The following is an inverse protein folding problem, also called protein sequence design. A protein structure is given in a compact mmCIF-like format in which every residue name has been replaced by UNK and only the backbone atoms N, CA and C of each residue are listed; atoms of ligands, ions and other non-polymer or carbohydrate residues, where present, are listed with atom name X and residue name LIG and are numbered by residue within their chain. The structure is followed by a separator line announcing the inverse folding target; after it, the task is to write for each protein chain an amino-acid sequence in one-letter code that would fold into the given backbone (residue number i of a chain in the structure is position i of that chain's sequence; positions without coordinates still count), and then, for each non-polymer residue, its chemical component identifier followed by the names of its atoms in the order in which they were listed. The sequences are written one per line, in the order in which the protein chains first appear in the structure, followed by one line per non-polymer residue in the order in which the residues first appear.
data_IF_279772859942
#
_entry.id   IF_279772859942
#
_cell.length_a   1.000
_cell.length_b   1.000
_cell.length_c   1.000
_cell.angle_alpha   90.00
_cell.angle_beta   90.00
_cell.angle_gamma   90.00
#
_symmetry.space_group_name_H-M   'P 1'
#
loop_
_entity.id
_entity.type
_entity.pdbx_description
1 polymer ?
#
# COMPACT_ATOMS: atom_id res chain seq x y z
N UNK A 1 -13.06 30.71 7.80
CA UNK A 1 -12.33 30.43 8.38
C UNK A 1 -12.37 30.10 9.00
N UNK A 2 -12.83 30.18 8.62
CA UNK A 2 -11.79 29.35 8.93
C UNK A 2 -11.98 28.95 9.34
N UNK A 3 -12.30 29.16 8.84
CA UNK A 3 -12.05 28.70 9.42
C UNK A 3 -12.31 27.98 9.16
N UNK A 4 -12.84 27.47 8.75
CA UNK A 4 -12.13 27.11 8.31
C UNK A 4 -12.94 26.93 7.80
N UNK A 5 -12.50 26.86 7.82
CA UNK A 5 -11.95 26.09 7.82
C UNK A 5 -11.52 25.47 7.90
N UNK A 6 -11.48 25.92 8.06
CA UNK A 6 -10.71 24.63 8.60
C UNK A 6 -10.82 23.67 8.33
N UNK A 7 -11.05 23.26 8.68
CA UNK A 7 -11.71 22.32 8.79
C UNK A 7 -12.01 21.61 8.23
N UNK A 8 -12.65 21.79 7.56
CA UNK A 8 -12.83 21.12 6.17
C UNK A 8 -11.66 21.71 5.67
N UNK A 9 -10.83 21.82 5.70
CA UNK A 9 -9.58 21.84 5.05
C UNK A 9 -9.32 20.36 4.98
N UNK A 10 -9.20 20.08 6.04
CA UNK A 10 -8.99 18.17 6.25
C UNK A 10 -9.33 17.39 5.29
N UNK A 11 -10.65 17.47 4.81
CA UNK A 11 -10.87 16.94 3.81
C UNK A 11 -10.34 17.24 2.35
N UNK A 12 -9.55 18.50 1.92
CA UNK A 12 -8.78 18.24 0.92
C UNK A 12 -7.56 17.37 0.99
N UNK A 13 -7.22 17.69 2.28
CA UNK A 13 -5.76 16.59 2.70
C UNK A 13 -5.71 15.44 2.41
N UNK A 14 -4.82 14.88 1.24
CA UNK A 14 -4.55 13.53 0.35
C UNK A 14 -4.78 12.71 1.54
N UNK A 15 -4.42 11.61 1.34
CA UNK A 15 -4.14 10.80 2.22
C UNK A 15 -2.82 10.14 2.35
N UNK A 16 -2.21 11.19 3.34
CA UNK A 16 -0.37 11.15 3.43
C UNK A 16 -0.01 11.24 2.32
N UNK A 17 0.98 11.93 2.47
CA UNK A 17 1.91 12.43 1.32
C UNK A 17 3.32 12.18 1.44
N UNK A 18 3.26 10.68 1.86
CA UNK A 18 4.64 10.11 1.77
C UNK A 18 4.26 8.87 1.01
N UNK A 19 5.60 8.25 0.27
CA UNK A 19 5.23 6.53 -0.57
C UNK A 19 4.93 5.70 0.43
N UNK A 20 4.69 5.71 2.03
CA UNK A 20 4.62 4.45 2.47
C UNK A 20 2.74 4.87 2.35
N UNK A 21 2.43 5.87 2.40
CA UNK A 21 0.62 5.65 2.02
C UNK A 21 0.32 5.34 0.72
N UNK A 22 -0.29 4.32 0.83
CA UNK A 22 -0.95 3.74 -0.08
C UNK A 22 -2.35 3.16 -0.40
N UNK A 23 -3.16 2.97 -1.11
CA UNK A 23 -5.13 2.29 -1.10
C UNK A 23 -4.78 1.48 -0.46
N UNK A 24 -3.94 0.50 -0.24
CA UNK A 24 -3.84 -0.61 0.54
C UNK A 24 -3.87 -0.16 1.98
N UNK A 25 -3.00 0.46 2.51
CA UNK A 25 -2.34 0.94 3.45
C UNK A 25 -3.90 1.78 4.31
N UNK A 26 -3.97 2.84 3.59
CA UNK A 26 -5.36 3.91 4.16
C UNK A 26 -6.86 3.20 4.17
N UNK A 27 -7.28 2.07 3.80
CA UNK A 27 -8.32 1.36 3.57
C UNK A 27 -8.27 0.34 4.51
N UNK A 28 -6.87 -0.10 4.96
CA UNK A 28 -6.91 -1.29 5.97
C UNK A 28 -6.82 -2.39 5.76
N UNK A 29 -6.96 -2.54 4.52
CA UNK A 29 -7.07 -3.78 3.95
C UNK A 29 -5.29 -4.10 3.68
N UNK A 30 -4.38 -3.66 3.72
CA UNK A 30 -3.11 -4.12 4.03
C UNK A 30 -2.96 -4.97 5.24
N UNK A 31 -3.74 -4.28 6.00
CA UNK A 31 -3.62 -5.69 7.06
C UNK A 31 -3.96 -6.68 7.09
N UNK A 32 -5.10 -6.66 6.47
CA UNK A 32 -5.74 -8.48 6.18
C UNK A 32 -4.66 -9.18 5.18
N UNK A 33 -4.46 -8.54 4.05
CA UNK A 33 -3.29 -8.99 3.53
C UNK A 33 -1.71 -9.94 4.06
N UNK A 34 -1.21 -8.99 5.40
CA UNK A 34 0.01 -8.82 5.79
C UNK A 34 -0.35 -10.25 6.98
N UNK A 35 -2.05 -10.30 7.43
CA UNK A 35 -2.01 -11.77 8.11
C UNK A 35 -2.19 -12.75 7.20
N UNK A 36 -2.53 -12.74 6.09
CA UNK A 36 -2.71 -13.45 5.00
C UNK A 36 -1.67 -14.39 4.83
N UNK A 37 -0.69 -13.54 4.41
CA UNK A 37 0.94 -13.49 4.18
C UNK A 37 1.69 -14.70 5.52
N UNK A 38 1.42 -13.96 6.76
CA UNK A 38 1.75 -14.62 7.98
C UNK A 38 1.21 -16.13 8.11
N UNK A 39 0.21 -16.18 7.47
CA UNK A 39 -0.57 -17.30 7.86
C UNK A 39 -0.35 -18.63 7.04
N UNK A 40 0.81 -18.11 5.93
CA UNK A 40 1.72 -19.28 4.87
C UNK A 40 2.30 -20.21 5.73
N UNK A 41 2.47 -21.32 4.91
CA UNK A 41 3.17 -22.34 5.55
C UNK A 41 4.60 -21.40 5.28
N UNK A 42 4.85 -21.26 4.21
CA UNK A 42 6.33 -20.57 4.10
C UNK A 42 6.63 -19.59 5.45
N UNK A 43 5.85 -18.77 5.92
CA UNK A 43 5.84 -17.82 6.81
C UNK A 43 6.11 -18.90 8.25
N UNK A 44 5.47 -19.39 8.74
CA UNK A 44 5.40 -19.82 9.31
C UNK A 44 6.63 -21.00 9.71
N UNK A 45 6.77 -21.56 8.57
CA UNK A 45 8.08 -22.02 8.76
C UNK A 45 9.14 -21.14 9.19
N UNK A 46 9.31 -20.01 8.51
CA UNK A 46 10.03 -19.03 8.65
C UNK A 46 10.18 -18.65 9.96
N UNK A 47 8.86 -18.83 11.03
CA UNK A 47 8.86 -17.95 11.70
C UNK A 47 8.43 -16.61 12.22
N UNK A 48 8.02 -15.82 10.72
CA UNK A 48 7.28 -14.88 10.14
C UNK A 48 6.04 -14.06 10.43
N UNK A 49 5.94 -13.29 11.61
CA UNK A 49 4.75 -12.84 11.98
C UNK A 49 4.26 -11.63 10.72
N UNK A 50 2.79 -11.29 11.16
CA UNK A 50 2.28 -10.17 10.03
C UNK A 50 3.64 -8.65 10.04
N UNK A 51 4.53 -8.50 11.74
CA UNK A 51 5.05 -7.39 11.18
C UNK A 51 6.30 -7.77 10.48
N UNK A 52 6.54 -8.79 9.85
CA UNK A 52 7.32 -9.05 9.03
C UNK A 52 7.11 -8.63 7.60
N UNK A 53 6.12 -8.32 7.19
CA UNK A 53 5.55 -7.83 6.00
C UNK A 53 5.23 -6.33 6.12
N UNK A 54 5.09 -6.08 7.41
CA UNK A 54 4.82 -4.42 7.43
C UNK A 54 6.37 -3.57 6.49
N UNK A 55 6.05 -2.41 5.87
CA UNK A 55 7.02 -1.49 5.80
C UNK A 55 7.52 -0.54 6.12
N UNK A 56 6.21 -0.04 7.63
CA UNK A 56 6.67 0.69 8.56
C UNK A 56 7.69 0.58 9.57
N UNK A 57 7.84 -1.19 10.03
CA UNK A 57 8.93 -1.42 10.84
C UNK A 57 10.05 -2.04 10.24
N UNK A 58 11.10 -2.09 11.31
CA UNK A 58 12.24 -2.75 10.72
C UNK A 58 11.83 -4.69 10.78
N UNK A 59 12.42 -5.43 9.95
CA UNK A 59 12.27 -6.60 10.36
C UNK A 59 12.41 -7.10 8.59
N UNK A 60 11.44 -6.93 7.59
CA UNK A 60 10.93 -7.77 6.55
C UNK A 60 11.23 -6.59 5.48
N UNK A 61 11.57 -5.49 5.66
CA UNK A 61 11.44 -4.07 4.94
C UNK A 61 13.07 -3.51 4.20
N UNK A 62 13.03 -2.96 2.98
CA UNK A 62 14.62 -2.72 2.58
C UNK A 62 14.79 -1.64 3.78
N UNK A 63 15.91 -1.64 4.20
CA UNK A 63 16.53 -0.47 4.81
C UNK A 63 17.17 0.72 4.04
N UNK A 64 17.12 0.30 2.90
CA UNK A 64 18.25 1.43 1.80
C UNK A 64 17.26 2.18 2.04
N UNK A 65 15.79 1.76 1.41
CA UNK A 65 15.30 3.12 1.48
C UNK A 65 13.63 3.01 2.35
N UNK A 66 14.35 2.50 3.43
CA UNK A 66 12.77 2.46 4.73
C UNK A 66 11.63 1.59 4.61
N UNK A 67 11.62 0.98 3.88
CA UNK A 67 10.27 0.30 3.11
C UNK A 67 9.69 1.60 2.24
N UNK A 68 10.19 2.72 1.55
CA UNK A 68 9.45 3.60 0.83
C UNK A 68 8.96 3.12 -1.10
N UNK A 69 10.27 1.91 -0.93
CA UNK A 69 10.49 1.53 -2.44
C UNK A 69 10.42 3.05 -3.42
N UNK A 70 10.87 4.02 -2.90
CA UNK A 70 11.46 5.34 -3.76
C UNK A 70 12.39 6.43 -2.36
N UNK A 71 12.98 6.86 -3.25
CA UNK A 71 14.16 7.76 -2.33
C UNK A 71 14.07 8.83 -2.96
N UNK A 72 13.58 10.07 -1.79
CA UNK A 72 13.87 11.62 -2.07
C UNK A 72 14.44 12.14 -2.35
N UNK A 73 14.73 12.62 -3.80
CA UNK A 73 15.57 13.62 -3.96
C UNK A 73 14.78 15.20 -4.07
N UNK A 74 15.86 16.12 -3.01
CA UNK A 74 15.74 17.28 -2.54
C UNK A 74 16.50 18.14 -3.35
N UNK A 75 16.26 18.80 -4.24
CA UNK A 75 16.60 20.32 -4.95
C UNK A 75 16.25 21.58 -4.16
N UNK A 76 17.43 21.93 -4.39
CA UNK A 76 17.00 23.76 -3.21
C UNK A 76 16.03 24.41 -4.15
N UNK A 77 15.86 24.57 -5.95
CA UNK A 77 14.60 25.38 -6.10
C UNK A 77 13.92 25.03 -6.97
N UNK A 78 13.60 23.17 -6.69
CA UNK A 78 12.32 22.68 -7.50
C UNK A 78 11.72 21.99 -6.57
N UNK A 79 10.76 21.47 -7.04
CA UNK A 79 9.48 20.28 -6.12
C UNK A 79 10.61 19.16 -6.16
N UNK A 80 10.79 18.25 -4.74
CA UNK A 80 11.17 17.14 -4.60
C UNK A 80 10.49 15.83 -5.23
N UNK A 81 11.72 14.92 -6.17
CA UNK A 81 11.54 14.02 -6.99
C UNK A 81 11.77 12.95 -6.26
N UNK A 82 10.45 12.00 -6.80
CA UNK A 82 11.29 10.50 -6.32
C UNK A 82 11.66 9.61 -7.14
N UNK A 83 13.01 8.84 -6.70
CA UNK A 83 13.19 7.78 -7.63
C UNK A 83 12.78 6.29 -7.35
N UNK A 84 13.10 5.19 -8.03
CA UNK A 84 12.49 3.96 -7.59
C UNK A 84 13.98 3.59 -6.52
N UNK A 85 13.83 3.21 -5.29
CA UNK A 85 15.33 2.67 -4.60
C UNK A 85 16.25 1.26 -5.78
N UNK A 86 17.01 1.57 -5.82
CA UNK A 86 17.55 0.67 -6.40
C UNK A 86 18.75 -0.36 -5.58
N UNK A 87 18.31 -0.62 -4.21
CA UNK A 87 17.96 -1.72 -3.86
C UNK A 87 17.24 -2.69 -3.45
N UNK A 88 16.33 -2.40 -3.55
CA UNK A 88 14.73 -2.76 -3.80
C UNK A 88 14.20 -2.92 -5.01
N UNK A 89 14.34 -2.18 -5.85
CA UNK A 89 13.72 -1.81 -7.14
C UNK A 89 12.48 -1.29 -6.57
N UNK A 90 11.72 -0.79 -6.06
CA UNK A 90 10.87 -0.36 -5.97
C UNK A 90 9.88 -1.16 -4.82
N UNK A 91 10.48 -2.25 -4.77
CA UNK A 91 9.73 -3.39 -3.86
C UNK A 91 9.50 -3.63 -2.77
N UNK A 92 10.26 -2.62 -1.91
CA UNK A 92 9.85 -1.98 -0.26
C UNK A 92 10.20 -3.33 0.66
N UNK A 93 10.76 -4.22 0.32
CA UNK A 93 10.98 -5.56 1.35
C UNK A 93 12.24 -6.49 0.77
N UNK A 94 12.97 -6.56 1.92
CA UNK A 94 14.28 -7.34 1.23
C UNK A 94 14.01 -8.98 0.68
N UNK A 95 15.10 -9.71 0.46
CA UNK A 95 14.89 -10.30 -0.24
C UNK A 95 14.26 -11.68 0.58
N UNK A 96 14.43 -12.00 1.92
CA UNK A 96 13.91 -13.56 2.56
C UNK A 96 12.45 -12.46 2.64
N UNK A 97 11.92 -12.02 3.22
CA UNK A 97 10.58 -11.36 2.99
C UNK A 97 10.33 -11.47 1.58
N UNK A 98 10.44 -11.22 0.32
CA UNK A 98 9.91 -11.76 -0.75
C UNK A 98 9.89 -13.11 -1.38
N UNK A 99 10.57 -13.87 -0.43
CA UNK A 99 10.82 -15.43 -0.80
C UNK A 99 9.65 -16.09 -0.22
N UNK A 100 9.09 -15.38 0.49
CA UNK A 100 7.64 -16.21 1.03
C UNK A 100 6.07 -15.46 -0.28
N UNK A 101 6.05 -16.48 -0.65
CA UNK A 101 4.85 -16.83 -1.45
C UNK A 101 3.19 -17.10 -0.88
N UNK A 102 2.36 -16.58 -1.58
CA UNK A 102 0.84 -17.13 -1.39
C UNK A 102 0.40 -17.14 -3.07
N UNK A 103 -0.11 -18.16 -3.01
CA UNK A 103 -0.51 -18.62 -4.71
C UNK A 103 0.51 -18.09 -5.81
N UNK A 104 1.80 -18.20 -5.20
CA UNK A 104 2.55 -17.71 -6.09
C UNK A 104 3.28 -16.47 -6.52
N UNK A 105 2.35 -15.60 -5.56
CA UNK A 105 3.15 -14.15 -5.49
C UNK A 105 3.14 -13.82 -4.21
N UNK A 106 4.48 -12.88 -4.24
CA UNK A 106 5.10 -12.66 -2.93
C UNK A 106 4.52 -11.07 -2.54
N UNK A 107 4.70 -10.77 -1.01
CA UNK A 107 3.84 -9.48 -1.30
C UNK A 107 4.19 -8.18 -2.35
N UNK A 108 5.34 -8.08 -2.60
CA UNK A 108 5.69 -7.47 -3.62
C UNK A 108 4.87 -7.09 -4.64
N UNK A 109 4.78 -8.56 -5.37
CA UNK A 109 3.73 -8.34 -6.66
C UNK A 109 2.65 -8.45 -6.16
N UNK A 110 1.75 -8.45 -4.60
CA UNK A 110 0.74 -8.10 -4.40
C UNK A 110 0.40 -6.87 -4.05
N UNK A 111 1.40 -6.45 -3.87
CA UNK A 111 1.35 -4.06 -3.68
C UNK A 111 1.26 -3.81 -5.07
N UNK A 112 1.47 -4.37 -6.49
CA UNK A 112 1.45 -4.03 -7.49
C UNK A 112 1.26 -4.52 -8.80
N UNK A 113 -0.23 -5.26 -7.84
CA UNK A 113 -1.23 -5.87 -8.38
C UNK A 113 -2.60 -4.82 -8.46
N UNK A 114 -3.54 -4.22 -9.73
CA UNK A 114 -4.31 -3.46 -9.74
C UNK A 114 -5.52 -4.14 -8.98
N UNK A 115 -6.67 -2.90 -8.49
CA UNK A 115 -7.33 -3.43 -7.19
C UNK A 115 -8.24 -4.36 -8.27
N UNK A 116 -8.49 -4.34 -9.49
CA UNK A 116 -9.60 -5.37 -10.16
C UNK A 116 -8.32 -6.54 -10.51
N UNK A 117 -6.99 -6.69 -10.69
CA UNK A 117 -6.67 -8.08 -10.40
C UNK A 117 -6.66 -8.75 -9.47
N UNK A 118 -6.80 -7.75 -8.04
CA UNK A 118 -6.19 -8.16 -6.46
C UNK A 118 -7.57 -8.68 -6.31
N UNK A 119 -8.75 -8.03 -6.49
CA UNK A 119 -10.12 -9.01 -6.46
C UNK A 119 -10.29 -9.80 -6.93
N UNK A 120 -9.99 -10.73 -8.19
CA UNK A 120 -9.63 -12.14 -8.81
C UNK A 120 -9.21 -12.62 -7.84
N UNK A 121 -7.76 -11.90 -7.31
CA UNK A 121 -6.78 -12.88 -6.83
C UNK A 121 -7.16 -13.53 -5.25
N UNK A 122 -8.07 -12.66 -4.94
CA UNK A 122 -8.16 -12.90 -3.71
C UNK A 122 -10.13 -13.33 -3.65
N UNK A 123 -10.22 -13.89 -4.09
CA UNK A 123 -11.72 -14.00 -4.37
C UNK A 123 -12.35 -15.08 -3.01
N UNK A 124 -11.41 -15.72 -2.62
CA UNK A 124 -11.44 -16.71 -1.41
C UNK A 124 -11.35 -16.27 -0.15
N UNK A 125 -11.15 -14.99 -0.17
CA UNK A 125 -10.79 -14.47 1.36
C UNK A 125 -11.75 -12.93 1.46
N UNK A 126 -12.48 -13.25 2.30
CA UNK A 126 -14.05 -12.21 2.01
C UNK A 126 -13.74 -10.90 2.34
N UNK A 127 -12.95 -10.80 3.77
CA UNK A 127 -12.66 -9.60 4.37
C UNK A 127 -11.62 -8.72 3.22
N UNK A 128 -10.29 -9.79 2.27
CA UNK A 128 -10.17 -8.97 1.56
C UNK A 128 -10.53 -8.25 0.17
N UNK A 129 -11.73 -9.71 -0.17
CA UNK A 129 -12.55 -9.27 -1.25
C UNK A 129 -13.41 -8.23 -1.17
N UNK A 130 -14.48 -8.02 -0.43
CA UNK A 130 -15.11 -6.75 0.45
C UNK A 130 -14.85 -5.61 0.47
N UNK A 131 -13.65 -5.23 0.80
CA UNK A 131 -13.14 -4.05 0.54
C UNK A 131 -12.28 -3.87 -1.03
N UNK A 132 -11.93 -4.90 -1.75
CA UNK A 132 -11.49 -4.64 -3.29
C UNK A 132 -12.56 -4.38 -4.08
N UNK A 133 -14.19 -5.15 -3.72
CA UNK A 133 -14.86 -4.65 -4.43
C UNK A 133 -15.53 -3.39 -4.20
N UNK A 134 -15.75 -2.83 -2.48
CA UNK A 134 -15.75 -1.41 -2.52
C UNK A 134 -14.57 0.11 -3.32
N UNK A 135 -13.59 -0.47 -3.75
CA UNK A 135 -13.14 0.24 -4.55
C UNK A 135 -12.83 0.16 -5.67
N UNK A 136 -13.45 -1.04 -6.20
CA UNK A 136 -13.77 -1.16 -7.36
C UNK A 136 -15.10 -0.33 -7.77
N UNK A 137 -16.30 -0.33 -6.78
CA UNK A 137 -17.38 0.24 -7.01
C UNK A 137 -17.04 1.91 -7.15
N UNK A 138 -16.26 2.02 -6.18
CA UNK A 138 -16.20 3.90 -6.52
C UNK A 138 -15.36 3.89 -7.73
N UNK A 139 -14.53 3.28 -8.67
CA UNK A 139 -14.25 3.39 -9.95
C UNK A 139 -12.76 3.33 -9.65
N UNK A 140 -12.49 2.77 -8.80
CA UNK A 140 -11.14 2.64 -8.63
C UNK A 140 -9.92 1.47 -9.20
N UNK A 141 -10.70 0.81 -10.10
CA UNK A 141 -10.34 -0.75 -10.04
C UNK A 141 -8.93 -0.86 -10.78
N UNK A 142 -8.36 0.34 -12.10
CA UNK A 142 -6.91 0.35 -12.37
C UNK A 142 -6.33 0.70 -11.38
N UNK A 143 -6.44 1.20 -10.29
CA UNK A 143 -5.33 2.13 -9.40
C UNK A 143 -4.65 0.48 -8.69
N UNK A 144 -3.42 0.64 -8.42
CA UNK A 144 -2.53 -0.61 -8.21
C UNK A 144 -2.21 -0.16 -6.39
N UNK A 145 -2.64 -1.77 -5.42
CA UNK A 145 -2.41 -1.64 -3.99
C UNK A 145 -1.80 -0.89 -3.59
N UNK A 146 -0.44 -0.86 -3.69
CA UNK A 146 0.50 -0.15 -3.37
C UNK A 146 1.57 0.88 -3.78
N UNK A 147 0.18 1.74 -4.75
CA UNK A 147 0.57 2.91 -5.53
C UNK A 147 0.98 3.87 -4.74
N UNK A 148 1.60 4.85 -4.56
CA UNK A 148 2.52 5.80 -3.82
C UNK A 148 1.32 7.19 -3.62
N UNK A 149 0.62 7.53 -2.99
CA UNK A 149 -0.29 8.52 -2.33
C UNK A 149 0.37 9.63 -3.13
N UNK A 150 1.93 9.79 -3.31
CA UNK A 150 2.08 10.88 -3.77
C UNK A 150 2.29 11.00 -5.72
N UNK A 151 1.46 9.69 -5.69
CA UNK A 151 1.42 9.38 -7.44
C UNK A 151 0.03 9.74 -7.50
N UNK A 152 -0.84 9.79 -6.71
CA UNK A 152 -2.65 9.56 -6.95
C UNK A 152 -3.07 11.21 -6.98
N UNK A 153 -3.98 11.02 -8.33
CA UNK A 153 -4.56 12.54 -8.17
C UNK A 153 -5.57 12.74 -6.87
N UNK A 154 -5.85 14.31 -7.12
CA UNK A 154 -6.83 14.45 -5.45
C UNK A 154 -8.26 13.92 -5.97
N UNK A 155 -8.68 13.75 -7.34
CA UNK A 155 -10.09 12.76 -6.91
C UNK A 155 -9.98 11.22 -6.60
N UNK A 156 -8.71 10.64 -7.15
CA UNK A 156 -8.38 9.45 -6.26
C UNK A 156 -8.29 9.16 -4.98
N UNK A 157 -7.84 10.04 -4.51
CA UNK A 157 -7.71 10.19 -3.15
C UNK A 157 -8.84 9.89 -2.41
N UNK A 158 -9.55 11.01 -2.89
CA UNK A 158 -10.81 11.11 -2.16
C UNK A 158 -11.79 9.63 -2.30
N UNK A 159 -11.86 9.40 -3.43
CA UNK A 159 -12.29 8.50 -3.83
C UNK A 159 -11.79 7.05 -2.64
N UNK A 160 -10.73 6.70 -2.30
CA UNK A 160 -10.08 6.30 -1.71
C UNK A 160 -10.40 6.46 0.21
N UNK A 161 -10.73 8.20 0.65
CA UNK A 161 -11.20 8.15 1.54
C UNK A 161 -12.67 7.50 1.38
N UNK A 162 -13.64 8.20 0.83
CA UNK A 162 -14.94 7.51 0.19
C UNK A 162 -15.15 5.73 0.47
N UNK A 163 -14.09 5.11 -0.05
CA UNK A 163 -14.17 3.84 0.02
C UNK A 163 -13.98 3.19 1.08
N UNK A 164 -13.05 3.87 1.94
CA UNK A 164 -12.62 3.43 3.60
C UNK A 164 -13.90 3.68 4.43
N UNK A 165 -14.73 4.98 3.93
CA UNK A 165 -15.93 4.61 4.84
C UNK A 165 -17.13 4.57 4.76
N UNK A 166 -17.03 3.71 4.01
CA UNK A 166 -18.64 2.60 2.89
C UNK A 166 -17.82 1.31 3.56
N UNK A 167 -16.82 0.91 4.10
CA UNK A 167 -16.33 -0.84 4.10
C UNK A 167 -16.21 -0.69 5.58
#
# INVERSE_FOLDING_TARGET
MEYLDKIINIDQSPIGRTPRSNPATYTGLFDDIRALFASTQDAKLRGYGAGRFSFNIRGGRCEACSGDGLLKIEMNFLPDVYVPCEVCKGKRYNRETLEVHYKGRNIAEVLDMTVEEALAFFQNQPKIRDRLQTLMDVGLGYVKLGQPSTTLSGGEAQRIKLATELS
#
